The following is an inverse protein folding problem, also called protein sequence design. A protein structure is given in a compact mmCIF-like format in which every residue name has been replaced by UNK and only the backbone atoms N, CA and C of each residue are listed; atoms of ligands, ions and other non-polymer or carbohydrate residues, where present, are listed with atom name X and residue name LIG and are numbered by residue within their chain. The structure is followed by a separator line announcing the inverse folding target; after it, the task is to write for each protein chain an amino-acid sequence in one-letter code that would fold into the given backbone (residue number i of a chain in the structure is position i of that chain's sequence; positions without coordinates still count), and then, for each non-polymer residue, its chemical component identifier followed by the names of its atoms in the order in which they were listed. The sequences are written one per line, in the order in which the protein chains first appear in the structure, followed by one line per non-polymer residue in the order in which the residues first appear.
data_IF_964506524936
#
_entry.id   IF_964506524936
#
_cell.length_a   1.000
_cell.length_b   1.000
_cell.length_c   1.000
_cell.angle_alpha   90.00
_cell.angle_beta   90.00
_cell.angle_gamma   90.00
#
_symmetry.space_group_name_H-M   'P 1'
#
loop_
_entity.id
_entity.type
_entity.pdbx_description
1 polymer ?
#
# COMPACT_ATOMS: atom_id res chain seq x y z
N UNK A 1 15.27 -19.46 32.21
CA UNK A 1 15.19 -18.81 30.45
C UNK A 1 13.92 -18.30 30.19
N UNK A 2 13.14 -18.82 30.01
CA UNK A 2 11.79 -18.62 29.22
C UNK A 2 11.52 -16.91 29.73
N UNK A 3 10.93 -16.62 31.11
CA UNK A 3 11.27 -15.10 31.31
C UNK A 3 12.31 -14.04 30.76
N UNK A 4 13.34 -14.66 30.83
CA UNK A 4 14.44 -14.13 30.64
C UNK A 4 13.97 -13.72 28.91
N UNK A 5 14.05 -14.49 27.89
CA UNK A 5 13.90 -14.53 26.37
C UNK A 5 12.62 -13.76 26.57
N UNK A 6 11.82 -13.57 27.05
CA UNK A 6 9.83 -12.89 27.29
C UNK A 6 10.77 -11.05 27.13
N UNK A 7 11.05 -11.03 28.48
CA UNK A 7 11.44 -9.71 29.00
C UNK A 7 12.09 -9.14 27.73
N UNK A 8 13.79 -9.95 27.62
CA UNK A 8 14.29 -9.42 27.06
C UNK A 8 14.57 -9.56 25.64
N UNK A 9 13.79 -10.28 24.62
CA UNK A 9 13.69 -10.62 23.23
C UNK A 9 12.10 -9.96 23.45
N UNK A 10 11.39 -10.19 23.93
CA UNK A 10 9.92 -9.54 23.29
C UNK A 10 9.54 -8.08 23.21
N UNK A 11 10.23 -7.80 24.95
CA UNK A 11 9.64 -6.55 25.17
C UNK A 11 10.82 -5.80 25.02
N UNK A 12 11.73 -6.05 25.22
CA UNK A 12 13.07 -5.18 24.40
C UNK A 12 13.18 -5.19 22.78
N UNK A 13 12.88 -5.65 22.35
CA UNK A 13 12.84 -5.65 20.74
C UNK A 13 11.23 -4.65 20.38
N UNK A 14 10.32 -4.99 21.17
CA UNK A 14 8.85 -4.05 21.14
C UNK A 14 9.47 -2.55 21.19
N UNK A 15 10.07 -2.59 22.96
CA UNK A 15 10.59 -1.25 22.92
C UNK A 15 11.40 -0.49 22.08
N UNK A 16 12.10 -1.08 21.18
CA UNK A 16 13.14 -0.74 20.43
C UNK A 16 12.33 -0.34 19.15
N UNK A 17 11.21 -0.92 18.66
CA UNK A 17 10.38 -0.95 17.55
C UNK A 17 9.40 0.40 17.61
N UNK A 18 8.87 0.38 19.35
CA UNK A 18 8.07 1.71 19.62
C UNK A 18 9.37 2.81 19.20
N UNK A 19 10.22 2.96 19.68
CA UNK A 19 11.09 4.07 19.88
C UNK A 19 11.11 4.10 18.46
N UNK A 20 11.62 3.67 17.59
CA UNK A 20 11.91 3.17 16.11
C UNK A 20 10.97 4.53 15.64
N UNK A 21 9.73 4.07 15.82
CA UNK A 21 8.47 4.44 15.27
C UNK A 21 8.13 6.15 15.91
N UNK A 22 8.19 6.60 16.68
CA UNK A 22 8.31 7.74 17.54
C UNK A 22 9.34 8.38 16.76
N UNK A 23 10.61 7.92 16.81
CA UNK A 23 11.46 8.90 15.95
C UNK A 23 11.85 9.08 14.69
N UNK A 24 11.10 8.39 14.01
CA UNK A 24 11.01 7.87 12.53
C UNK A 24 11.16 9.45 11.60
N UNK A 25 9.96 9.93 12.41
CA UNK A 25 9.81 11.27 11.45
C UNK A 25 10.48 12.75 11.47
N UNK A 26 11.60 12.49 12.97
CA UNK A 26 12.46 13.02 13.14
C UNK A 26 13.85 13.07 12.48
N UNK A 27 13.76 11.34 12.06
CA UNK A 27 15.19 11.11 11.80
C UNK A 27 14.99 11.41 10.18
N UNK A 28 13.84 11.33 9.63
CA UNK A 28 13.03 11.96 8.30
C UNK A 28 13.75 13.37 7.89
N UNK A 29 13.41 13.81 8.83
CA UNK A 29 13.43 15.23 8.43
C UNK A 29 15.09 15.73 8.69
N UNK A 30 15.56 15.02 9.19
CA UNK A 30 16.95 15.60 9.68
C UNK A 30 18.50 14.81 8.77
N UNK A 31 17.44 13.82 7.54
CA UNK A 31 18.58 13.48 5.94
C UNK A 31 18.86 12.29 6.90
N UNK A 32 18.31 11.00 8.10
CA UNK A 32 19.21 10.33 8.69
C UNK A 32 18.84 9.18 7.75
N UNK A 33 18.84 9.13 6.86
CA UNK A 33 18.00 7.92 5.67
C UNK A 33 18.62 6.47 6.32
N UNK A 34 19.74 6.62 7.02
CA UNK A 34 20.12 5.14 6.45
C UNK A 34 19.58 4.49 8.22
N UNK A 35 19.15 5.03 9.18
CA UNK A 35 18.46 4.85 10.39
C UNK A 35 16.86 4.14 10.19
N UNK A 36 16.17 4.99 9.49
CA UNK A 36 14.78 5.22 8.91
C UNK A 36 15.08 3.76 8.01
N UNK A 37 16.08 3.77 6.61
CA UNK A 37 16.24 2.34 6.62
C UNK A 37 16.32 1.01 6.97
N UNK A 38 17.05 1.17 8.38
CA UNK A 38 17.49 0.27 9.00
C UNK A 38 15.69 -0.39 9.66
N UNK A 39 14.74 0.51 9.87
CA UNK A 39 13.42 -0.34 9.95
C UNK A 39 12.67 -0.02 9.09
N UNK A 40 13.08 -0.44 7.79
CA UNK A 40 12.08 -0.46 6.63
C UNK A 40 11.04 -1.44 6.99
N UNK A 41 11.44 -2.38 7.59
CA UNK A 41 10.54 -3.72 7.49
C UNK A 41 9.39 -3.15 8.19
N UNK A 42 9.76 -2.45 9.24
CA UNK A 42 7.95 -1.75 9.84
C UNK A 42 7.60 -0.81 9.14
N UNK A 43 8.42 -0.12 8.82
CA UNK A 43 7.23 1.15 8.00
C UNK A 43 6.80 0.64 6.68
N UNK A 44 7.75 0.19 6.08
CA UNK A 44 7.78 0.57 4.02
C UNK A 44 6.03 -0.46 3.89
N UNK A 45 5.81 -1.16 4.53
CA UNK A 45 4.41 -1.68 4.14
C UNK A 45 3.05 -0.81 4.41
N UNK A 46 3.33 -0.16 5.38
CA UNK A 46 2.79 0.88 5.53
C UNK A 46 2.31 2.14 4.58
N UNK A 47 0.97 2.92 4.94
CA UNK A 47 0.64 4.06 4.69
C UNK A 47 1.82 5.27 5.21
N UNK A 48 2.72 6.13 4.53
CA UNK A 48 2.81 7.29 5.32
C UNK A 48 2.35 8.14 6.49
N UNK A 49 0.61 7.83 6.15
CA UNK A 49 0.21 8.47 7.12
C UNK A 49 -0.12 7.61 8.52
N UNK A 50 -0.13 6.49 8.32
CA UNK A 50 -0.47 5.07 9.45
C UNK A 50 1.01 4.40 9.72
N UNK A 51 1.85 5.07 9.47
CA UNK A 51 3.07 4.30 9.39
C UNK A 51 3.52 3.79 10.99
N UNK A 52 2.70 4.50 12.14
CA UNK A 52 2.50 3.66 13.42
C UNK A 52 1.86 2.51 13.89
N UNK A 53 1.27 1.72 12.80
CA UNK A 53 0.36 0.72 12.85
C UNK A 53 1.57 -0.63 12.98
N UNK A 54 2.72 -0.38 12.75
CA UNK A 54 3.72 -1.40 12.44
C UNK A 54 4.15 -1.91 14.03
N UNK A 55 4.01 -1.39 14.89
CA UNK A 55 3.94 -1.50 16.06
C UNK A 55 2.55 -2.29 16.93
N UNK A 56 1.25 -1.91 16.66
CA UNK A 56 0.56 -2.34 17.05
C UNK A 56 0.37 -3.97 16.62
N UNK A 57 0.71 -3.59 15.05
CA UNK A 57 0.90 -5.33 14.42
C UNK A 57 1.84 -5.62 15.35
N UNK A 58 3.20 -6.11 15.37
CA UNK A 58 3.46 -6.49 16.19
C UNK A 58 3.64 -7.04 17.80
N UNK A 59 2.65 -6.34 18.50
CA UNK A 59 1.96 -6.47 19.53
C UNK A 59 1.27 -7.42 19.80
N UNK A 60 0.13 -7.54 18.79
CA UNK A 60 -0.80 -8.32 18.34
C UNK A 60 -0.68 -9.91 18.85
N UNK A 61 0.38 -10.26 18.20
CA UNK A 61 0.99 -11.78 18.44
C UNK A 61 1.39 -12.02 20.24
N UNK A 62 2.48 -11.48 20.93
CA UNK A 62 2.51 -11.72 21.79
C UNK A 62 1.17 -11.61 22.78
N UNK A 63 0.11 -10.64 22.79
CA UNK A 63 -1.30 -10.32 23.18
C UNK A 63 -1.86 -11.49 23.47
N UNK A 64 -2.10 -12.16 21.89
CA UNK A 64 -2.49 -13.33 21.64
C UNK A 64 -2.17 -14.65 22.54
N UNK A 65 -0.73 -14.72 22.37
CA UNK A 65 -0.10 -15.99 23.49
C UNK A 65 -0.09 -15.80 24.68
N UNK A 66 -0.82 -14.30 25.67
CA UNK A 66 -1.03 -14.24 27.04
C UNK A 66 -1.82 -15.04 27.60
N UNK A 67 -2.92 -14.45 27.04
CA UNK A 67 -4.07 -15.32 27.53
C UNK A 67 -4.20 -16.80 27.72
N UNK A 68 -3.78 -17.61 26.94
CA UNK A 68 -3.24 -18.60 27.02
C UNK A 68 -1.97 -19.09 28.00
N UNK A 69 -0.97 -18.57 27.99
CA UNK A 69 0.18 -18.94 29.22
C UNK A 69 -0.32 -18.39 30.56
N UNK A 70 -1.24 -17.31 30.62
CA UNK A 70 -1.52 -17.30 31.94
C UNK A 70 -3.10 -17.65 32.18
N UNK A 71 -3.44 -18.01 31.55
CA UNK A 71 -5.42 -18.40 32.16
C UNK A 71 -5.28 -19.74 31.30
N UNK A 72 -4.43 -21.11 31.82
CA UNK A 72 -4.14 -22.38 31.57
C UNK A 72 -5.55 -23.03 31.69
N UNK A 73 -5.79 -23.05 33.13
CA UNK A 73 -6.92 -23.55 34.02
C UNK A 73 -8.65 -22.99 33.13
N UNK A 74 -8.65 -21.64 32.65
CA UNK A 74 -9.67 -21.30 32.73
C UNK A 74 -9.81 -20.56 31.35
N UNK A 75 -10.06 -22.00 30.63
CA UNK A 75 -10.61 -21.56 29.12
C UNK A 75 -11.88 -20.09 28.48
N UNK A 76 -12.81 -20.26 29.62
CA UNK A 76 -13.15 -18.88 29.08
C UNK A 76 -12.74 -18.06 28.84
N UNK A 77 -11.97 -17.76 30.47
CA UNK A 77 -11.55 -16.15 30.24
C UNK A 77 -10.29 -16.41 28.72
N UNK A 78 -9.58 -17.16 28.98
CA UNK A 78 -8.82 -17.26 27.53
C UNK A 78 -9.24 -16.40 25.83
N UNK A 79 -10.84 -17.51 25.42
CA UNK A 79 -11.26 -16.97 24.38
C UNK A 79 -12.11 -15.53 24.88
N UNK A 80 -12.64 -14.88 25.58
CA UNK A 80 -13.30 -13.75 26.05
C UNK A 80 -11.92 -12.66 25.74
N UNK A 81 -10.52 -12.89 26.45
CA UNK A 81 -9.37 -11.78 26.09
C UNK A 81 -9.07 -12.12 24.79
N UNK A 82 -8.80 -13.13 24.27
CA UNK A 82 -8.35 -13.15 22.83
C UNK A 82 -9.23 -12.45 21.92
N UNK A 83 -10.63 -12.83 22.60
CA UNK A 83 -11.75 -12.07 21.34
C UNK A 83 -11.76 -10.28 21.62
N UNK A 84 -11.52 -10.16 23.04
CA UNK A 84 -10.94 -8.15 23.16
C UNK A 84 -10.10 -8.02 22.80
N UNK A 85 -9.00 -8.92 22.10
CA UNK A 85 -7.51 -8.74 21.46
C UNK A 85 -8.01 -8.28 20.09
N UNK A 86 -8.87 -9.32 19.50
CA UNK A 86 -9.02 -8.96 17.71
C UNK A 86 -10.27 -7.92 17.71
N UNK A 87 -10.72 -7.53 18.33
CA UNK A 87 -11.90 -6.93 18.38
C UNK A 87 -11.12 -5.43 18.20
N UNK A 88 -10.23 -5.14 19.18
CA UNK A 88 -9.76 -3.81 19.35
C UNK A 88 -8.75 -3.59 18.03
N UNK A 89 -7.80 -4.93 17.86
CA UNK A 89 -6.94 -4.76 16.24
C UNK A 89 -8.21 -4.43 15.12
N UNK A 90 -9.17 -5.05 15.29
CA UNK A 90 -10.06 -4.86 14.17
C UNK A 90 -10.69 -3.29 14.18
N UNK A 91 -10.91 -3.06 15.43
CA UNK A 91 -11.36 -1.40 15.39
C UNK A 91 -10.49 -0.39 14.76
N UNK A 92 -8.45 -0.61 15.00
CA UNK A 92 -8.05 0.04 14.92
C UNK A 92 -7.57 -0.13 13.46
N UNK A 93 -7.64 -1.51 12.79
CA UNK A 93 -7.43 -1.48 11.58
C UNK A 93 -8.29 -0.93 10.43
N UNK A 94 -9.70 -1.44 10.61
CA UNK A 94 -10.89 -0.24 10.19
C UNK A 94 -10.70 1.35 10.23
N UNK A 95 -10.48 1.68 11.40
CA UNK A 95 -9.57 3.41 11.31
C UNK A 95 -8.53 3.79 10.81
N UNK A 96 -7.90 2.71 10.81
CA UNK A 96 -6.39 3.46 10.01
C UNK A 96 -5.84 2.82 9.01
N UNK A 97 -7.08 2.04 8.00
CA UNK A 97 -6.39 1.35 7.08
C UNK A 97 -4.92 1.24 6.89
N UNK A 98 -4.04 0.79 7.53
CA UNK A 98 -3.01 1.17 7.54
C UNK A 98 -1.99 0.42 6.31
N UNK A 99 -2.11 -0.44 5.56
CA UNK A 99 -1.84 -1.20 4.30
C UNK A 99 -1.73 -0.27 2.93
N UNK A 100 -0.82 -0.49 2.28
CA UNK A 100 -0.23 0.71 1.25
C UNK A 100 -1.60 -0.08 -0.05
N UNK A 101 -1.75 -0.95 -0.13
CA UNK A 101 -2.62 -2.09 -1.24
C UNK A 101 -4.10 -1.69 -0.08
N UNK A 102 -5.09 -0.84 -0.93
CA UNK A 102 -6.87 -0.83 0.12
C UNK A 102 -7.22 -2.52 -0.10
N UNK A 103 -7.28 -3.56 -0.99
CA UNK A 103 -7.46 -4.66 -0.85
C UNK A 103 -7.00 -5.52 0.33
N UNK A 104 -5.91 -5.44 0.82
CA UNK A 104 -5.12 -5.69 1.66
C UNK A 104 -5.79 -5.38 2.98
N UNK A 105 -5.58 -4.55 3.17
CA UNK A 105 -7.07 -3.48 4.47
C UNK A 105 -8.36 -4.82 4.61
N UNK A 106 -8.83 -4.91 3.24
CA UNK A 106 -10.21 -5.28 3.23
C UNK A 106 -10.10 -6.86 4.11
N UNK A 107 -8.91 -7.53 3.35
CA UNK A 107 -8.76 -9.41 3.48
C UNK A 107 -8.44 -9.07 4.98
N UNK A 108 -7.28 -8.08 5.49
CA UNK A 108 -6.84 -8.55 6.35
C UNK A 108 -8.06 -8.17 8.28
N UNK A 109 -8.85 -7.15 7.51
CA UNK A 109 -9.84 -6.97 8.62
C UNK A 109 -11.21 -7.78 8.50
N UNK A 110 -11.42 -8.42 7.20
CA UNK A 110 -11.93 -9.91 7.04
C UNK A 110 -11.51 -10.85 7.77
N UNK A 111 -10.59 -11.02 7.96
CA UNK A 111 -9.43 -12.18 8.20
C UNK A 111 -9.64 -11.92 10.43
N UNK A 112 -9.74 -10.81 10.61
CA UNK A 112 -9.88 -10.34 11.77
C UNK A 112 -11.18 -10.56 12.22
N UNK A 113 -12.13 -10.45 11.31
CA UNK A 113 -13.63 -10.80 11.52
C UNK A 113 -13.77 -12.31 11.87
N UNK A 114 -13.32 -12.79 10.85
CA UNK A 114 -13.46 -14.31 10.84
C UNK A 114 -12.68 -15.27 11.66
N UNK A 115 -11.52 -14.28 12.53
CA UNK A 115 -10.84 -15.07 13.82
C UNK A 115 -11.26 -14.76 14.92
N UNK A 116 -12.27 -13.60 14.70
CA UNK A 116 -12.88 -13.58 15.83
C UNK A 116 -14.18 -14.02 15.98
N UNK A 117 -14.67 -14.26 15.18
CA UNK A 117 -15.77 -15.05 15.11
C UNK A 117 -15.99 -16.63 15.60
N UNK A 118 -14.54 -17.33 15.00
CA UNK A 118 -14.23 -18.41 15.45
C UNK A 118 -13.63 -18.48 16.42
N UNK A 119 -12.91 -18.06 17.40
CA UNK A 119 -12.84 -18.18 18.40
C UNK A 119 -13.97 -17.84 19.70
N UNK A 120 -14.86 -16.97 19.20
CA UNK A 120 -16.45 -16.60 19.87
C UNK A 120 -17.44 -18.22 19.71
N UNK A 121 -16.96 -19.10 18.35
CA UNK A 121 -17.66 -20.21 18.17
C UNK A 121 -17.00 -21.43 19.55
N UNK A 122 -15.80 -21.31 19.77
CA UNK A 122 -14.82 -21.95 20.31
C UNK A 122 -15.62 -22.09 22.03
N UNK A 123 -16.20 -20.88 22.30
CA UNK A 123 -16.97 -20.46 23.68
C UNK A 123 -18.38 -21.86 23.89
N UNK A 124 -18.88 -21.63 22.92
CA UNK A 124 -19.97 -22.41 22.23
C UNK A 124 -19.54 -23.76 22.52
N UNK A 125 -18.33 -24.57 22.41
CA UNK A 125 -17.81 -25.39 22.71
C UNK A 125 -17.36 -26.15 24.36
N UNK A 126 -17.57 -24.92 25.49
CA UNK A 126 -17.01 -25.00 26.59
C UNK A 126 -18.34 -25.35 27.39
N UNK A 127 -19.74 -25.55 27.05
CA UNK A 127 -20.63 -25.52 28.13
C UNK A 127 -21.25 -26.87 27.42
N UNK A 128 -21.87 -27.75 28.46
CA UNK A 128 -22.35 -28.62 28.63
C UNK A 128 -23.35 -28.41 27.37
N UNK A 129 -23.26 -28.23 26.54
CA UNK A 129 -24.69 -27.75 25.47
C UNK A 129 -24.57 -29.28 24.62
N UNK A 130 -25.82 -29.95 24.82
CA UNK A 130 -26.24 -31.35 24.11
C UNK A 130 -27.19 -31.35 22.61
N UNK A 131 -27.21 -31.67 22.12
CA UNK A 131 -27.92 -32.04 21.04
C UNK A 131 -28.17 -30.71 19.82
N UNK A 132 -29.23 -30.38 19.04
CA UNK A 132 -28.83 -29.30 17.97
C UNK A 132 -27.84 -28.36 17.81
N UNK A 133 -27.88 -27.81 18.98
CA UNK A 133 -27.30 -26.45 19.19
C UNK A 133 -25.40 -26.54 19.23
N UNK A 134 -24.93 -27.95 19.66
CA UNK A 134 -23.95 -28.63 19.31
C UNK A 134 -23.20 -29.12 17.80
N UNK A 135 -24.16 -29.06 17.10
CA UNK A 135 -24.37 -29.33 15.54
C UNK A 135 -24.28 -27.76 14.70
N UNK A 136 -25.27 -27.29 14.94
CA UNK A 136 -25.02 -25.43 14.95
C UNK A 136 -23.64 -24.87 14.69
N UNK A 137 -23.05 -25.76 16.22
CA UNK A 137 -21.89 -24.82 16.69
C UNK A 137 -20.83 -25.44 15.52
N UNK A 138 -20.78 -26.53 15.14
CA UNK A 138 -19.63 -27.03 14.64
C UNK A 138 -20.04 -27.26 12.86
N UNK A 139 -20.97 -26.85 13.14
CA UNK A 139 -21.47 -26.59 10.97
C UNK A 139 -20.93 -24.72 11.31
N UNK A 140 -21.04 -23.88 11.96
CA UNK A 140 -20.65 -22.89 12.00
C UNK A 140 -18.82 -22.74 11.80
N UNK A 141 -18.49 -23.56 13.12
CA UNK A 141 -17.20 -23.62 13.17
C UNK A 141 -16.32 -23.82 11.94
N UNK A 142 -16.82 -25.01 11.30
CA UNK A 142 -16.37 -25.65 10.05
C UNK A 142 -16.51 -24.53 8.72
N UNK A 143 -17.66 -23.91 8.42
CA UNK A 143 -17.82 -23.09 7.46
C UNK A 143 -16.92 -21.67 8.07
N UNK A 144 -16.82 -20.91 9.01
CA UNK A 144 -15.46 -20.41 9.09
C UNK A 144 -14.31 -20.21 8.92
N UNK A 145 -14.14 -21.81 9.15
CA UNK A 145 -12.55 -22.16 8.49
C UNK A 145 -12.62 -22.49 7.13
N UNK A 146 -13.63 -23.01 6.56
CA UNK A 146 -13.71 -23.20 4.70
C UNK A 146 -13.64 -21.39 4.85
N UNK A 147 -14.32 -20.70 5.19
CA UNK A 147 -13.79 -19.26 4.66
C UNK A 147 -12.53 -18.71 4.79
N UNK A 148 -11.96 -19.06 6.03
CA UNK A 148 -10.46 -18.58 6.41
C UNK A 148 -9.83 -18.86 5.30
N UNK A 149 -9.70 -20.68 5.37
CA UNK A 149 -8.77 -21.20 4.06
C UNK A 149 -9.81 -20.42 2.76
N UNK A 150 -9.91 -19.97 2.19
CA UNK A 150 -10.23 -19.03 1.01
C UNK A 150 -9.72 -18.00 1.31
N UNK A 151 -10.20 -17.32 2.07
CA UNK A 151 -8.85 -16.02 2.35
C UNK A 151 -7.81 -16.33 2.50
N UNK A 152 -7.10 -17.30 3.09
CA UNK A 152 -5.96 -17.69 2.68
C UNK A 152 -5.20 -17.88 1.12
N UNK A 153 -6.05 -18.86 0.97
CA UNK A 153 -5.51 -19.26 -0.61
C UNK A 153 -6.00 -17.85 -1.60
N UNK A 154 -6.77 -17.08 -1.30
CA UNK A 154 -6.86 -15.93 -2.48
C UNK A 154 -5.61 -15.27 -1.91
N UNK A 155 -5.26 -15.13 -0.66
CA UNK A 155 -3.86 -14.38 -0.66
C UNK A 155 -2.70 -14.55 -1.16
N UNK A 156 -2.48 -15.91 -0.96
CA UNK A 156 -1.65 -16.73 -1.57
C UNK A 156 -1.30 -16.56 -2.95
N UNK A 157 -2.38 -16.79 -3.99
CA UNK A 157 -2.60 -16.77 -5.19
C UNK A 157 -2.20 -15.15 -5.50
N UNK A 158 -3.11 -14.03 -5.20
CA UNK A 158 -2.19 -12.97 -5.49
C UNK A 158 -0.64 -12.69 -5.15
N UNK A 159 -0.22 -12.96 -3.91
CA UNK A 159 0.93 -12.71 -3.69
C UNK A 159 1.88 -13.74 -5.12
N UNK A 160 1.71 -14.74 -5.45
CA UNK A 160 2.26 -15.26 -6.41
C UNK A 160 1.96 -14.75 -7.69
N UNK A 161 0.78 -14.27 -8.01
CA UNK A 161 0.34 -13.31 -9.03
C UNK A 161 1.40 -11.91 -9.49
N UNK A 162 1.61 -11.36 -8.18
CA UNK A 162 2.13 -10.34 -8.13
C UNK A 162 3.85 -10.50 -8.23
N UNK A 163 4.52 -11.60 -7.84
CA UNK A 163 5.56 -11.72 -7.56
C UNK A 163 5.62 -12.38 -9.25
N UNK A 164 5.29 -13.44 -10.28
CA UNK A 164 5.18 -13.54 -11.37
C UNK A 164 4.89 -12.49 -12.44
N UNK A 165 4.17 -11.45 -11.71
CA UNK A 165 3.65 -10.14 -13.15
C UNK A 165 5.02 -9.21 -12.69
N UNK A 166 5.52 -9.19 -11.69
CA UNK A 166 6.49 -7.94 -11.09
C UNK A 166 7.90 -8.90 -11.58
N UNK A 167 7.92 -10.36 -12.14
CA UNK A 167 9.34 -10.71 -12.28
C UNK A 167 8.68 -10.46 -13.82
N UNK A 168 7.83 -10.83 -14.78
CA UNK A 168 7.60 -10.97 -16.04
C UNK A 168 7.94 -9.42 -16.92
N UNK A 169 6.98 -8.37 -16.43
CA UNK A 169 7.26 -7.06 -17.04
C UNK A 169 8.10 -6.27 -16.25
N UNK A 170 9.28 -6.51 -15.12
CA UNK A 170 9.99 -5.56 -15.06
C UNK A 170 9.51 -4.15 -14.63
N UNK A 171 8.21 -4.45 -14.40
CA UNK A 171 7.46 -2.81 -14.12
C UNK A 171 7.38 -2.53 -12.60
N UNK A 172 7.28 -1.76 -12.25
CA UNK A 172 6.56 -1.13 -10.77
C UNK A 172 5.18 -0.81 -11.16
N UNK A 173 4.35 -1.28 -12.15
CA UNK A 173 2.96 -0.76 -12.36
C UNK A 173 2.46 -1.68 -11.32
N UNK A 174 1.56 -1.38 -10.14
CA UNK A 174 0.98 -1.96 -9.43
C UNK A 174 -0.89 -2.28 -10.57
N UNK A 175 -1.13 -3.80 -9.78
CA UNK A 175 -2.51 -4.08 -11.28
C UNK A 175 -3.41 -3.57 -10.50
N UNK A 176 -3.91 -3.24 -11.60
CA UNK A 176 -5.37 -2.60 -11.38
C UNK A 176 -6.53 -3.49 -10.51
N UNK A 177 -6.40 -4.11 -10.02
CA UNK A 177 -7.08 -5.59 -8.94
C UNK A 177 -6.85 -4.92 -7.44
N UNK A 178 -5.30 -4.89 -7.47
CA UNK A 178 -5.21 -4.45 -5.82
C UNK A 178 -5.67 -2.82 -5.30
N UNK A 179 -5.74 -2.43 -6.28
CA UNK A 179 -6.21 -0.76 -5.86
C UNK A 179 -7.35 -0.47 -5.66
N UNK A 180 -8.43 -1.51 -6.13
CA UNK A 180 -9.98 -1.35 -5.66
C UNK A 180 -10.29 0.03 -6.69
N UNK A 181 -9.93 0.53 -6.91
CA UNK A 181 -9.59 1.91 -7.97
C UNK A 181 -9.13 2.03 -9.13
N UNK A 182 -9.40 2.71 -10.62
CA UNK A 182 -8.21 2.92 -11.07
C UNK A 182 -7.53 4.12 -10.80
N UNK A 183 -5.90 3.55 -10.76
CA UNK A 183 -5.28 4.81 -10.07
C UNK A 183 -5.07 6.33 -11.62
N UNK A 184 -5.04 7.25 -10.91
CA UNK A 184 -5.05 8.14 -11.95
C UNK A 184 -3.93 8.43 -12.26
N UNK A 185 -3.72 8.99 -13.70
CA UNK A 185 -2.14 9.14 -14.26
C UNK A 185 -1.15 10.11 -13.53
N UNK A 186 -0.10 10.27 -13.36
CA UNK A 186 0.68 11.22 -12.40
C UNK A 186 0.61 12.48 -13.60
N UNK A 187 0.39 12.22 -14.83
CA UNK A 187 -0.11 13.21 -15.80
C UNK A 187 -1.54 14.25 -15.26
N UNK A 188 -2.49 13.00 -15.39
CA UNK A 188 -3.50 13.59 -14.87
C UNK A 188 -3.94 14.20 -14.00
N UNK A 189 -3.22 13.77 -12.64
CA UNK A 189 -3.05 14.29 -11.10
C UNK A 189 -2.23 15.58 -11.16
N UNK A 190 -1.34 15.99 -12.30
CA UNK A 190 0.02 17.06 -12.56
C UNK A 190 -1.53 17.99 -12.94
N UNK A 191 -1.83 17.82 -14.09
CA UNK A 191 -3.32 18.78 -14.55
C UNK A 191 -4.11 19.08 -13.77
N UNK A 192 -4.95 18.50 -13.10
CA UNK A 192 -5.94 18.47 -11.88
C UNK A 192 -5.62 19.14 -10.93
N UNK A 193 -3.98 19.50 -10.55
CA UNK A 193 -3.68 20.12 -9.48
C UNK A 193 -3.48 21.56 -9.90
N UNK A 194 -2.56 21.93 -11.12
CA UNK A 194 -2.38 22.88 -11.79
C UNK A 194 -3.90 23.94 -11.92
N UNK A 195 -4.80 23.04 -12.44
CA UNK A 195 -6.26 23.90 -12.66
C UNK A 195 -6.62 23.87 -11.41
N UNK A 196 -6.93 23.45 -9.97
CA UNK A 196 -7.33 23.40 -8.74
C UNK A 196 -5.95 25.05 -8.38
N UNK A 197 -5.00 24.46 -8.29
CA UNK A 197 -4.15 26.16 -7.92
C UNK A 197 -4.35 27.69 -9.07
N UNK A 198 -4.67 27.11 -10.22
CA UNK A 198 -5.00 28.30 -11.03
C UNK A 198 -6.24 29.14 -10.67
N UNK A 199 -7.49 28.29 -10.36
CA UNK A 199 -8.65 28.28 -10.04
C UNK A 199 -8.87 28.94 -8.78
N UNK A 200 -7.91 28.74 -7.71
CA UNK A 200 -7.54 29.30 -6.61
C UNK A 200 -7.09 30.47 -6.30
N UNK A 201 -6.17 30.61 -7.44
CA UNK A 201 -5.49 31.88 -7.43
C UNK A 201 -6.07 32.82 -8.31
N UNK A 202 -7.37 32.52 -9.18
CA UNK A 202 -8.16 33.62 -9.13
C UNK A 202 -9.66 33.88 -8.38
N UNK A 203 -9.77 33.07 -7.30
CA UNK A 203 -10.54 33.59 -6.81
C UNK A 203 -10.62 34.49 -5.39
N UNK A 204 -11.63 35.48 -5.04
CA UNK A 204 -11.05 36.12 -4.19
C UNK A 204 -11.15 35.83 -2.99
N UNK A 205 -10.22 36.27 -1.98
CA UNK A 205 -9.90 35.99 -0.66
C UNK A 205 -11.46 35.88 0.04
N UNK A 206 -12.43 36.94 0.03
CA UNK A 206 -13.31 36.90 0.24
C UNK A 206 -14.12 35.62 -0.13
N UNK A 207 -14.43 35.53 -1.48
CA UNK A 207 -15.14 34.06 -1.76
C UNK A 207 -14.38 32.74 -1.68
N UNK A 208 -13.26 32.56 -1.46
CA UNK A 208 -12.12 31.78 -0.77
C UNK A 208 -12.65 31.26 0.72
N UNK A 209 -12.65 32.41 1.24
CA UNK A 209 -13.12 32.01 3.15
C UNK A 209 -14.37 31.96 3.40
N UNK A 210 -15.19 32.53 2.46
CA UNK A 210 -16.56 31.91 2.40
C UNK A 210 -16.77 30.06 1.72
N UNK A 211 -15.92 30.04 1.14
CA UNK A 211 -16.01 28.17 0.10
C UNK A 211 -15.25 28.08 1.35
N UNK A 212 -14.15 28.16 1.80
CA UNK A 212 -13.52 27.44 2.98
C UNK A 212 -14.22 26.84 4.39
N UNK A 213 -15.17 28.07 4.49
CA UNK A 213 -16.24 28.49 5.73
C UNK A 213 -17.83 27.91 5.70
N UNK A 214 -17.21 27.10 4.17
CA UNK A 214 -18.66 26.37 4.18
C UNK A 214 -18.21 24.64 4.15
N UNK A 215 -17.50 24.51 3.67
CA UNK A 215 -16.79 22.95 4.53
C UNK A 215 -16.74 22.56 5.75
N UNK A 216 -17.56 21.15 5.17
CA UNK A 216 -17.76 20.35 7.26
C UNK A 216 -16.04 20.28 7.40
N UNK A 217 -15.64 20.19 9.33
CA UNK A 217 -14.68 20.60 9.56
C UNK A 217 -13.60 19.21 8.96
N UNK A 218 -14.22 17.57 8.79
CA UNK A 218 -13.77 16.90 8.17
C UNK A 218 -13.05 17.17 6.67
N UNK A 219 -14.07 17.55 6.30
CA UNK A 219 -13.55 17.90 4.52
C UNK A 219 -11.87 19.11 4.71
N UNK A 220 -12.35 20.06 5.74
CA UNK A 220 -11.67 21.19 5.60
C UNK A 220 -10.04 20.30 6.68
N UNK A 221 -10.31 19.44 7.31
CA UNK A 221 -9.08 18.51 7.74
C UNK A 221 -8.26 17.97 6.48
N UNK A 222 -9.21 17.27 5.38
CA UNK A 222 -8.53 16.43 4.68
C UNK A 222 -7.64 17.52 3.22
N UNK A 223 -8.42 18.68 3.57
CA UNK A 223 -7.53 19.88 2.05
C UNK A 223 -6.54 20.33 3.18
N UNK A 224 -6.57 20.47 4.39
CA UNK A 224 -5.10 21.31 4.71
C UNK A 224 -3.95 19.74 5.06
N UNK A 225 -4.36 18.53 4.76
CA UNK A 225 -3.60 17.33 4.83
C UNK A 225 -3.14 16.99 3.26
N UNK A 226 -4.29 17.11 2.93
CA UNK A 226 -3.69 17.14 0.96
C UNK A 226 -2.55 18.50 0.77
N UNK A 227 -2.88 19.64 1.27
CA UNK A 227 -1.73 20.53 0.53
C UNK A 227 -0.44 20.77 1.25
N UNK A 228 -0.22 20.08 2.99
CA UNK A 228 0.47 19.82 3.94
C UNK A 228 1.40 18.89 2.94
N UNK A 229 0.56 17.16 2.89
CA UNK A 229 1.08 16.45 1.63
C UNK A 229 1.91 17.52 0.28
N UNK A 230 0.79 17.53 -0.39
CA UNK A 230 1.58 18.54 -1.64
C UNK A 230 2.59 19.24 -1.31
N UNK A 231 2.64 20.22 -0.43
CA UNK A 231 3.94 21.32 0.21
C UNK A 231 5.02 20.63 0.24
N UNK A 232 4.88 19.19 1.23
CA UNK A 232 6.27 18.62 1.93
C UNK A 232 6.75 17.35 0.72
N UNK A 233 6.18 16.74 -0.40
CA UNK A 233 6.48 16.35 -1.20
C UNK A 233 6.87 16.52 -2.69
N UNK A 234 6.15 17.88 -3.39
CA UNK A 234 6.63 18.74 -4.54
C UNK A 234 7.51 19.75 -4.13
N UNK A 235 7.32 20.57 -3.00
CA UNK A 235 8.04 21.89 -2.63
C UNK A 235 9.24 22.10 -2.11
N UNK A 236 9.45 20.56 -1.75
CA UNK A 236 11.03 20.51 -0.64
C UNK A 236 11.97 20.66 -1.01
N UNK A 237 11.91 21.54 -1.79
CA UNK A 237 13.45 22.06 -2.35
C UNK A 237 14.19 23.36 -1.91
N UNK A 238 12.85 23.82 -1.32
CA UNK A 238 13.93 25.11 -0.26
C UNK A 238 12.91 25.42 0.98
N UNK A 239 11.81 25.18 1.35
CA UNK A 239 10.81 25.80 2.31
C UNK A 239 11.06 24.88 3.36
N UNK A 240 11.41 25.65 5.10
CA UNK A 240 10.53 25.22 5.90
C UNK A 240 10.73 24.25 6.53
N UNK A 241 11.74 23.81 7.80
CA UNK A 241 11.92 22.69 8.38
C UNK A 241 10.55 22.40 9.45
N UNK A 242 9.70 23.42 9.59
CA UNK A 242 8.78 23.37 11.07
C UNK A 242 7.21 21.70 10.39
N UNK A 243 7.23 21.40 8.89
CA UNK A 243 5.97 20.67 9.11
C UNK A 243 6.72 19.56 8.50
N UNK A 244 7.65 19.17 8.16
CA UNK A 244 8.56 18.32 7.88
C UNK A 244 8.39 17.18 9.01
N UNK A 245 8.47 17.87 10.43
CA UNK A 245 8.69 17.32 11.44
C UNK A 245 7.48 16.17 11.71
N UNK A 246 6.37 15.71 11.53
CA UNK A 246 5.22 15.14 11.51
C UNK A 246 5.13 13.86 10.54
N UNK A 247 5.99 13.94 9.45
CA UNK A 247 5.90 12.81 8.45
C UNK A 247 7.01 12.07 7.84
N UNK A 248 7.37 10.74 7.70
CA UNK A 248 8.37 10.19 6.89
C UNK A 248 8.09 10.61 5.55
N UNK A 249 9.03 11.23 5.18
CA UNK A 249 9.00 11.61 3.21
C UNK A 249 9.46 10.34 2.66
N UNK A 250 8.29 10.61 1.55
CA UNK A 250 8.85 8.95 0.37
C UNK A 250 10.30 8.87 -0.27
N UNK A 251 10.98 9.83 -0.31
CA UNK A 251 12.36 9.87 -0.73
C UNK A 251 13.32 9.12 0.64
N UNK A 252 13.01 8.91 1.87
CA UNK A 252 13.75 8.40 2.81
C UNK A 252 13.96 6.73 2.37
N UNK A 253 13.14 6.34 1.89
CA UNK A 253 13.00 5.03 1.09
C UNK A 253 14.02 5.19 -0.10
N UNK A 254 13.78 6.17 -0.76
CA UNK A 254 14.21 5.37 -1.96
C UNK A 254 15.99 5.45 -1.98
N UNK A 255 16.55 4.60 -2.86
CA UNK A 255 18.04 3.33 -3.05
C UNK A 255 18.84 5.16 -3.24
N UNK A 256 20.02 5.30 -2.67
CA UNK A 256 20.82 6.21 -2.63
C UNK A 256 20.96 6.31 -3.98
N UNK A 257 20.82 7.50 -4.26
CA UNK A 257 20.98 8.08 -6.20
C UNK A 257 22.95 7.49 -6.12
N UNK A 258 22.97 6.56 -6.65
CA UNK A 258 24.57 6.09 -6.86
C UNK A 258 25.11 7.36 -7.00
N UNK A 259 26.46 7.51 -6.14
CA UNK A 259 26.83 8.82 -6.36
C UNK A 259 27.63 8.69 -7.85
N UNK A 260 26.88 9.86 -8.69
CA UNK A 260 27.45 9.87 -9.68
C UNK A 260 29.25 10.07 -9.45
N UNK A 261 29.88 9.21 -9.82
CA UNK A 261 31.43 9.37 -9.60
C UNK A 261 31.27 10.59 -10.48
N UNK A 262 31.99 11.85 -10.00
CA UNK A 262 31.95 13.00 -10.73
C UNK A 262 32.81 12.42 -11.91
N UNK A 263 32.75 12.05 -13.15
CA UNK A 263 32.97 11.71 -14.25
C UNK A 263 34.32 11.84 -14.39
N UNK A 264 36.12 11.69 -13.88
CA UNK A 264 36.88 12.44 -13.71
C UNK A 264 37.33 12.63 -15.43
N UNK A 265 37.00 13.66 -15.58
CA UNK A 265 37.09 14.40 -16.91
C UNK A 265 36.25 14.16 -18.12
N UNK A 266 35.76 14.44 -19.01
CA UNK A 266 35.03 13.93 -20.15
C UNK A 266 36.07 13.20 -20.64
N UNK A 267 37.59 13.55 -20.81
CA UNK A 267 38.77 12.52 -21.70
C UNK A 267 38.80 11.11 -21.14
N UNK A 268 38.54 10.51 -20.19
CA UNK A 268 38.28 8.92 -19.46
C UNK A 268 37.21 8.64 -20.40
N UNK A 269 35.71 9.29 -20.70
CA UNK A 269 34.66 8.58 -21.30
C UNK A 269 34.83 8.65 -23.10
N UNK A 270 35.66 9.27 -23.22
CA UNK A 270 36.18 9.00 -24.56
C UNK A 270 37.19 7.73 -24.89
N UNK A 271 37.80 7.77 -24.16
CA UNK A 271 38.52 6.76 -24.09
C UNK A 271 38.03 4.71 -23.72
N UNK A 272 36.85 5.26 -22.72
CA UNK A 272 36.48 4.40 -22.28
C UNK A 272 35.57 3.47 -23.70
N UNK A 273 35.03 4.62 -24.57
CA UNK A 273 34.18 4.53 -26.08
C UNK A 273 35.31 3.48 -26.76
N UNK A 274 36.59 4.68 -26.84
CA UNK A 274 37.42 4.08 -27.99
C UNK A 274 37.83 2.66 -27.48
N UNK A 275 37.77 2.26 -26.63
CA UNK A 275 38.55 0.90 -26.02
C UNK A 275 37.59 -0.43 -26.24
N UNK A 276 36.10 0.14 -26.13
CA UNK A 276 35.43 -1.10 -26.29
C UNK A 276 34.89 -0.40 -27.85
N UNK A 277 35.13 0.11 -28.65
CA UNK A 277 34.90 0.34 -30.00
C UNK A 277 35.59 -0.26 -30.34
N UNK A 278 37.14 -0.54 -30.00
CA UNK A 278 38.53 -1.18 -30.57
C UNK A 278 38.35 -2.55 -30.51
N UNK A 279 38.05 -3.13 -29.13
CA UNK A 279 37.69 -4.42 -28.67
C UNK A 279 36.37 -5.24 -29.65
N UNK A 280 35.45 -4.16 -29.78
CA UNK A 280 34.01 -4.72 -30.98
C UNK A 280 34.90 -5.06 -32.39
N UNK A 281 35.83 -4.14 -32.68
CA UNK A 281 36.30 -4.55 -34.03
C UNK A 281 37.59 -5.23 -34.61
N UNK A 282 38.23 -5.41 -33.26
CA UNK A 282 38.98 -6.52 -32.92
C UNK A 282 38.49 -8.21 -33.18
N UNK A 283 37.39 -7.74 -32.41
CA UNK A 283 36.81 -9.57 -32.11
C UNK A 283 35.97 -9.51 -33.71
N UNK A 284 35.92 -8.18 -34.57
CA UNK A 284 35.22 -8.51 -35.79
C UNK A 284 36.42 -9.31 -37.12
N UNK A 285 37.26 -8.39 -36.45
CA UNK A 285 38.88 -9.03 -37.51
C UNK A 285 39.36 -10.01 -37.16
N UNK A 286 39.42 -10.85 -36.28
CA UNK A 286 39.57 -11.85 -35.47
C UNK A 286 38.47 -13.53 -36.22
N UNK A 287 37.65 -13.05 -37.15
CA UNK A 287 36.98 -13.93 -37.79
C UNK A 287 36.51 -15.19 -36.50
N UNK A 288 36.60 -15.00 -35.22
CA UNK A 288 35.60 -15.86 -34.11
C UNK A 288 34.51 -15.85 -34.34
N UNK A 289 34.14 -16.84 -34.68
CA UNK A 289 32.10 -16.51 -34.45
C UNK A 289 32.09 -16.03 -33.01
N UNK A 290 31.37 -15.31 -32.63
CA UNK A 290 30.95 -14.68 -31.21
C UNK A 290 30.45 -15.63 -30.12
N UNK A 291 31.31 -15.30 -29.05
CA UNK A 291 30.93 -16.74 -27.79
C UNK A 291 28.86 -16.63 -27.63
N UNK A 292 28.28 -15.84 -27.97
CA UNK A 292 26.90 -15.37 -28.19
C UNK A 292 26.05 -16.88 -28.85
N UNK A 293 26.71 -16.90 -29.75
CA UNK A 293 26.27 -18.15 -30.93
C UNK A 293 26.40 -19.38 -30.03
N UNK A 294 27.04 -19.65 -29.10
CA UNK A 294 27.59 -20.85 -28.30
C UNK A 294 26.64 -20.88 -27.35
N UNK A 295 25.68 -20.07 -26.50
CA UNK A 295 24.70 -20.26 -25.50
C UNK A 295 23.20 -20.29 -26.26
N UNK A 296 23.29 -20.15 -27.11
CA UNK A 296 21.89 -20.51 -27.72
C UNK A 296 21.98 -21.82 -28.69
N UNK A 297 22.22 -22.62 -28.59
CA UNK A 297 22.66 -24.20 -29.01
C UNK A 297 22.58 -25.70 -27.93
N UNK A 298 23.03 -24.87 -26.47
CA UNK A 298 23.03 -25.65 -25.39
C UNK A 298 21.65 -25.96 -24.53
N UNK A 299 20.31 -25.39 -25.44
CA UNK A 299 18.95 -25.54 -25.15
C UNK A 299 18.15 -26.64 -25.56
N UNK A 300 18.88 -27.17 -26.65
CA UNK A 300 17.81 -28.42 -27.22
C UNK A 300 17.83 -29.47 -26.58
N UNK A 301 17.65 -29.90 -25.24
CA UNK A 301 18.36 -31.43 -24.77
C UNK A 301 17.43 -31.63 -23.74
N UNK A 302 15.78 -31.16 -23.75
CA UNK A 302 15.17 -31.72 -22.77
C UNK A 302 13.40 -31.49 -23.54
N UNK A 303 13.33 -32.47 -24.22
CA UNK A 303 11.72 -32.64 -25.13
C UNK A 303 10.89 -33.47 -23.72
N UNK A 304 9.93 -32.52 -23.22
CA UNK A 304 8.36 -32.82 -22.81
C UNK A 304 7.63 -32.04 -24.16
N UNK A 305 7.02 -32.79 -24.90
CA UNK A 305 5.98 -32.63 -26.11
C UNK A 305 4.89 -32.07 -25.13
N UNK A 306 4.46 -30.37 -25.41
CA UNK A 306 3.12 -30.68 -25.46
C UNK A 306 2.43 -29.79 -26.84
N UNK A 307 2.04 -30.31 -27.75
CA UNK A 307 1.52 -29.81 -28.42
C UNK A 307 0.09 -29.54 -28.50
N UNK A 308 -0.20 -27.92 -28.77
CA UNK A 308 -1.30 -27.91 -29.01
C UNK A 308 -1.89 -26.57 -29.93
N UNK A 309 -2.86 -26.19 -31.04
CA UNK A 309 -2.73 -25.44 -31.46
C UNK A 309 -3.38 -24.44 -31.41
N UNK A 310 -2.51 -23.27 -31.65
CA UNK A 310 -3.03 -21.75 -31.82
C UNK A 310 -3.63 -21.23 -33.16
N UNK A 311 -4.45 -21.25 -33.84
CA UNK A 311 -5.27 -20.67 -34.73
C UNK A 311 -4.88 -19.57 -34.63
N UNK A 312 -4.03 -19.07 -35.92
CA UNK A 312 -3.91 -17.52 -36.37
C UNK A 312 -5.20 -17.01 -37.11
N UNK A 313 -5.51 -16.32 -36.36
CA UNK A 313 -6.85 -15.10 -37.15
C UNK A 313 -5.85 -13.77 -37.06
N UNK A 314 -5.64 -13.79 -38.33
CA UNK A 314 -4.60 -12.05 -38.89
C UNK A 314 -6.24 -11.65 -39.08
N UNK A 315 -6.70 -10.37 -38.85
CA UNK A 315 -7.21 -9.32 -39.95
C UNK A 315 -6.69 -8.02 -39.31
N UNK A 316 -6.44 -7.24 -40.63
CA UNK A 316 -5.75 -6.02 -41.08
C UNK A 316 -7.30 -5.35 -40.82
N UNK A 317 -7.43 -4.24 -40.35
CA UNK A 317 -8.19 -2.62 -40.78
C UNK A 317 -7.41 -1.79 -40.49
N UNK A 318 -6.70 -1.17 -41.11
CA UNK A 318 -6.46 0.59 -40.99
C UNK A 318 -7.46 1.90 -40.59
N UNK A 319 -7.40 2.60 -39.54
CA UNK A 319 -8.11 3.59 -39.32
C UNK A 319 -8.63 4.29 -40.53
N UNK A 320 -9.67 4.95 -41.23
CA UNK A 320 -9.93 5.81 -41.95
C UNK A 320 -9.87 7.65 -40.67
N UNK A 321 -9.53 8.18 -41.54
CA UNK A 321 -9.46 9.48 -41.26
C UNK A 321 -10.81 9.59 -41.48
N UNK A 322 -11.72 9.94 -40.15
CA UNK A 322 -12.97 11.03 -39.83
C UNK A 322 -12.83 12.38 -39.28
N UNK A 323 -12.75 13.45 -39.82
CA UNK A 323 -13.17 14.56 -38.70
C UNK A 323 -14.41 15.27 -39.22
N UNK A 324 -14.72 15.19 -37.86
CA UNK A 324 -16.14 15.90 -38.20
C UNK A 324 -16.25 17.05 -36.59
N UNK A 325 -15.60 18.38 -36.91
CA UNK A 325 -16.77 19.46 -36.26
C UNK A 325 -16.70 19.20 -34.66
N UNK A 326 -16.37 20.74 -33.67
CA UNK A 326 -16.22 21.13 -32.89
C UNK A 326 -18.15 21.01 -32.74
N UNK A 327 -18.85 20.29 -31.55
CA UNK A 327 -20.36 20.87 -30.97
C UNK A 327 -20.27 21.81 -30.06
N UNK A 328 -20.56 22.77 -30.20
CA UNK A 328 -20.88 24.04 -28.96
C UNK A 328 -21.57 23.43 -28.14
N UNK A 329 -21.44 23.83 -26.76
CA UNK A 329 -22.01 23.29 -25.66
C UNK A 329 -23.35 23.93 -25.55
N UNK A 330 -24.83 23.40 -25.78
CA UNK A 330 -25.85 23.89 -25.08
C UNK A 330 -25.98 23.98 -23.83
N UNK A 331 -26.34 25.39 -23.04
CA UNK A 331 -26.95 26.30 -22.09
C UNK A 331 -28.10 25.22 -21.45
N UNK A 332 -28.16 24.20 -20.77
CA UNK A 332 -29.41 24.03 -19.92
C UNK A 332 -29.04 23.61 -18.87
N UNK A 333 -29.16 24.59 -18.14
CA UNK A 333 -29.62 24.69 -16.75
C UNK A 333 -30.57 26.01 -16.00
N UNK A 334 -31.81 25.23 -16.77
CA UNK A 334 -32.64 25.91 -16.24
C UNK A 334 -33.57 25.88 -14.38
N UNK A 335 -33.75 27.06 -14.34
CA UNK A 335 -33.64 27.01 -12.55
C UNK A 335 -35.26 26.02 -12.04
N UNK A 336 -35.09 25.22 -11.19
CA UNK A 336 -36.32 24.95 -10.31
C UNK A 336 -35.78 25.20 -9.07
N UNK A 337 -35.86 26.16 -8.95
CA UNK A 337 -36.14 26.69 -7.22
C UNK A 337 -37.67 25.83 -6.55
N UNK A 338 -37.16 24.86 -5.93
CA UNK A 338 -37.65 24.03 -4.94
C UNK A 338 -37.68 24.81 -3.85
N UNK A 339 -38.91 25.42 -2.85
CA UNK A 339 -38.97 26.07 -1.95
C UNK A 339 -37.80 25.25 -0.58
N UNK A 340 -37.15 25.76 0.18
CA UNK A 340 -36.79 25.18 1.83
C UNK A 340 -37.57 26.12 2.12
N UNK A 341 -38.34 25.40 3.28
CA UNK A 341 -39.51 25.62 4.54
C UNK A 341 -38.35 26.07 5.47
N UNK A 342 -38.33 27.29 5.82
CA UNK A 342 -37.93 28.26 7.03
C UNK A 342 -38.60 27.76 8.54
N UNK A 343 -38.13 26.67 9.16
CA UNK A 343 -38.85 26.38 10.65
C UNK A 343 -37.71 25.36 11.30
N UNK A 344 -37.04 25.90 12.14
CA UNK A 344 -36.27 24.79 12.76
C UNK A 344 -35.89 25.91 14.08
N UNK A 345 -36.52 25.48 14.94
CA UNK A 345 -36.70 26.03 16.75
C UNK A 345 -35.38 25.83 17.26
N UNK A 346 -35.15 27.05 17.92
CA UNK A 346 -34.34 26.99 19.07
C UNK A 346 -33.41 25.93 19.79
N UNK A 347 -32.13 26.49 19.99
CA UNK A 347 -31.23 26.41 20.64
C UNK A 347 -31.60 25.64 22.43
N UNK A 348 -31.46 24.69 22.97
CA UNK A 348 -31.44 24.82 24.65
C UNK A 348 -30.13 23.77 24.84
N UNK A 349 -30.15 23.58 26.05
CA UNK A 349 -28.45 24.43 26.52
C UNK A 349 -27.43 23.68 26.33
#
# INVERSE_FOLDING_TARGET
MGLLLLIVGVLGFLALCTYAVVLSPRWSAQGQHAKVRAFRFLLFRFRLDSWWFGVPLLIRGPLLSLPIALATDYPPIQVMAMSSVFIVFLALECRAWPWKVPLLNVMDALLCLIMTLLVGSTSLHLGAIEGEMKDFASILASVLMGCLGVAMASLLFMTVSALVYRAALGGQQELFFFNLQKQPSSAEVSERLKASAARIRSMEESDLLLAVGLLSVYDLGLVVSYMSMAHSEIAATEAGDELQMHRICSHSFAPPKPKLRKMKKPSDLGRRLRLTVQRLTAEMDTGRPSLLQEELHSEDGMGASFSGPVEAVADNAAPKDVDPKPKEPESIWDSESSGVPEDLPARLP
#
